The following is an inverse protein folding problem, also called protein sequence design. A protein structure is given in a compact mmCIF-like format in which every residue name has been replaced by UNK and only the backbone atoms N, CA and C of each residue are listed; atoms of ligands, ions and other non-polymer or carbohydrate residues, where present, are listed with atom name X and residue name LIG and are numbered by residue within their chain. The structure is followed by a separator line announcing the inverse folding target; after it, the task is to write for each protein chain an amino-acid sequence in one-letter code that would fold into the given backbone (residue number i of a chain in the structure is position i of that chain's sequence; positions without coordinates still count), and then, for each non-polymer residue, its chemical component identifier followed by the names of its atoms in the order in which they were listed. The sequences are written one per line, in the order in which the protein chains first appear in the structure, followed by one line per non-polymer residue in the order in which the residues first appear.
data_IF_305027469209
#
_entry.id   IF_305027469209
#
_cell.length_a   1.000
_cell.length_b   1.000
_cell.length_c   1.000
_cell.angle_alpha   90.00
_cell.angle_beta   90.00
_cell.angle_gamma   90.00
#
_symmetry.space_group_name_H-M   'P 1'
#
loop_
_entity.id
_entity.type
_entity.pdbx_description
1 polymer ?
#
# COMPACT_ATOMS: atom_id res chain seq x y z
N UNK A 1 19.26 13.54 -34.87
CA UNK A 1 19.15 11.70 -34.72
C UNK A 1 17.92 11.22 -33.69
N UNK A 2 19.14 11.13 -32.40
CA UNK A 2 17.93 10.23 -31.40
C UNK A 2 17.27 11.45 -30.95
N UNK A 3 17.06 12.83 -30.73
CA UNK A 3 16.05 13.40 -30.35
C UNK A 3 14.68 13.50 -30.80
N UNK A 4 15.05 12.73 -32.48
CA UNK A 4 13.91 12.52 -32.85
C UNK A 4 12.83 11.00 -32.65
N UNK A 5 13.97 10.30 -32.15
CA UNK A 5 13.31 8.55 -31.79
C UNK A 5 12.69 8.75 -30.34
N UNK A 6 13.43 9.71 -29.58
CA UNK A 6 13.07 10.07 -28.33
C UNK A 6 11.42 10.58 -28.78
N UNK A 7 11.58 11.75 -28.80
CA UNK A 7 10.14 12.44 -29.29
C UNK A 7 8.97 11.58 -29.68
N UNK A 8 9.90 10.86 -31.20
CA UNK A 8 8.50 9.51 -31.49
C UNK A 8 7.60 8.63 -30.58
N UNK A 9 9.06 8.09 -29.56
CA UNK A 9 8.65 7.38 -28.65
C UNK A 9 7.64 7.32 -27.26
N UNK A 10 8.07 9.01 -27.29
CA UNK A 10 6.73 9.79 -25.99
C UNK A 10 5.64 9.99 -26.55
N UNK A 11 5.09 10.00 -28.24
CA UNK A 11 4.18 10.32 -28.66
C UNK A 11 3.03 9.15 -28.57
N UNK A 12 3.85 8.37 -29.06
CA UNK A 12 2.99 6.76 -28.76
C UNK A 12 2.58 6.29 -27.42
N UNK A 13 3.66 6.64 -26.13
CA UNK A 13 3.14 6.52 -24.88
C UNK A 13 2.24 7.34 -24.59
N UNK A 14 2.06 8.45 -25.32
CA UNK A 14 0.77 9.29 -24.75
C UNK A 14 -0.15 9.01 -25.50
N UNK A 15 -0.50 8.55 -26.51
CA UNK A 15 -1.43 7.95 -27.52
C UNK A 15 -2.16 6.65 -26.81
N UNK A 16 -1.05 5.67 -26.53
CA UNK A 16 -1.62 4.63 -25.84
C UNK A 16 -2.30 4.44 -24.47
N UNK A 17 -1.69 5.62 -23.95
CA UNK A 17 -2.33 5.94 -22.01
C UNK A 17 -3.29 6.54 -22.12
N UNK A 18 -3.91 7.30 -23.00
CA UNK A 18 -4.70 8.20 -23.71
C UNK A 18 -5.83 7.72 -24.21
N UNK A 19 -5.37 6.84 -24.95
CA UNK A 19 -6.58 5.78 -25.75
C UNK A 19 -8.32 5.49 -24.71
N UNK A 20 -9.20 6.05 -25.86
CA UNK A 20 -10.29 5.87 -24.46
C UNK A 20 -10.64 4.70 -24.28
N UNK A 21 -11.26 3.81 -23.31
CA UNK A 21 -11.61 2.58 -22.73
C UNK A 21 -12.86 3.00 -22.50
N UNK A 22 -13.60 2.25 -23.39
CA UNK A 22 -15.16 2.82 -22.69
C UNK A 22 -16.18 0.91 -22.07
N UNK A 23 -16.86 1.33 -21.33
CA UNK A 23 -17.20 0.14 -20.73
C UNK A 23 -18.60 0.62 -20.19
N UNK A 24 -20.11 0.09 -20.96
CA UNK A 24 -21.41 0.35 -20.70
C UNK A 24 -22.11 -0.85 -21.43
N UNK A 25 -23.29 -0.56 -21.41
CA UNK A 25 -24.79 -1.20 -21.59
C UNK A 25 -25.17 -0.38 -22.39
N UNK A 26 -25.43 -0.19 -23.29
CA UNK A 26 -26.72 1.05 -23.78
C UNK A 26 -26.20 2.42 -23.29
N UNK A 27 -27.27 3.31 -23.10
CA UNK A 27 -26.81 4.49 -22.34
C UNK A 27 -26.29 4.45 -21.70
N UNK A 28 -25.31 3.65 -20.60
CA UNK A 28 -24.93 3.81 -19.34
C UNK A 28 -23.03 3.58 -20.14
N UNK A 29 -22.73 4.78 -20.37
CA UNK A 29 -21.34 3.65 -21.23
C UNK A 29 -20.11 5.28 -20.13
N UNK A 30 -19.11 4.67 -19.53
CA UNK A 30 -17.92 5.33 -19.18
C UNK A 30 -16.87 5.11 -19.98
N UNK A 31 -16.94 6.10 -20.24
CA UNK A 31 -15.66 6.40 -21.18
C UNK A 31 -14.75 7.14 -20.69
N UNK A 32 -13.04 6.58 -20.41
CA UNK A 32 -12.03 7.00 -19.70
C UNK A 32 -10.45 6.97 -20.43
N UNK A 33 -9.86 7.82 -20.55
CA UNK A 33 -8.69 7.06 -20.88
C UNK A 33 -8.09 5.71 -19.87
N UNK A 34 -7.09 4.78 -20.98
CA UNK A 34 -6.64 3.66 -20.22
C UNK A 34 -5.41 4.15 -18.94
N UNK A 35 -5.43 5.34 -18.60
CA UNK A 35 -4.25 5.98 -17.62
C UNK A 35 -5.54 6.21 -16.54
N UNK A 36 -6.75 6.33 -16.87
CA UNK A 36 -7.32 6.56 -15.38
C UNK A 36 -7.95 5.10 -15.09
N UNK A 37 -8.04 3.93 -15.81
CA UNK A 37 -8.94 2.44 -15.35
C UNK A 37 -7.27 2.17 -14.83
N UNK A 38 -6.52 2.46 -15.08
CA UNK A 38 -5.05 1.67 -14.25
C UNK A 38 -4.76 2.91 -12.90
N UNK A 39 -5.05 4.70 -12.67
CA UNK A 39 -5.14 4.68 -11.61
C UNK A 39 -5.98 4.81 -10.55
N UNK A 40 -7.31 4.77 -11.33
CA UNK A 40 -8.00 4.99 -10.64
C UNK A 40 -8.99 3.52 -10.29
N UNK A 41 -9.23 2.64 -11.61
CA UNK A 41 -9.69 1.48 -11.17
C UNK A 41 -8.90 0.32 -10.66
N UNK A 42 -7.68 0.21 -11.36
CA UNK A 42 -6.75 -0.91 -10.51
C UNK A 42 -6.20 -0.23 -9.75
N UNK A 43 -5.91 0.68 -9.13
CA UNK A 43 -5.28 1.11 -7.85
C UNK A 43 -6.34 0.75 -6.79
N UNK A 44 -8.02 1.19 -6.93
CA UNK A 44 -9.12 0.21 -6.02
C UNK A 44 -8.58 -1.11 -5.89
N UNK A 45 -8.39 -1.64 -6.51
CA UNK A 45 -7.96 -3.25 -6.18
C UNK A 45 -6.53 -3.50 -5.28
N UNK A 46 -5.68 -2.59 -5.35
CA UNK A 46 -4.12 -2.05 -4.78
C UNK A 46 -4.80 -1.80 -3.02
N UNK A 47 -5.41 -0.79 -3.21
CA UNK A 47 -6.36 0.20 -2.07
C UNK A 47 -7.23 -1.15 -0.97
N UNK A 48 -7.73 -1.56 -1.81
CA UNK A 48 -8.43 -3.01 -1.38
C UNK A 48 -7.75 -3.79 -0.75
N UNK A 49 -7.02 -4.39 -0.87
CA UNK A 49 -5.63 -5.47 -0.08
C UNK A 49 -5.02 -4.32 0.69
N UNK A 50 -4.40 -2.97 0.50
CA UNK A 50 -3.74 -2.52 1.61
C UNK A 50 -5.42 -2.58 2.78
N UNK A 51 -6.66 -2.02 2.12
CA UNK A 51 -7.31 -2.09 3.39
C UNK A 51 -7.90 -3.39 4.58
N UNK A 52 -7.13 -4.63 3.86
CA UNK A 52 -7.29 -5.72 4.03
C UNK A 52 -6.60 -6.01 5.38
N UNK A 53 -5.06 -5.74 4.57
CA UNK A 53 -4.19 -5.78 5.63
C UNK A 53 -4.02 -4.91 7.28
N UNK A 54 -4.88 -3.68 7.06
CA UNK A 54 -4.85 -2.88 8.04
C UNK A 54 -5.84 -3.34 9.03
N UNK A 55 -6.95 -4.19 8.25
CA UNK A 55 -8.22 -4.90 8.92
C UNK A 55 -7.59 -6.15 10.09
N UNK A 56 -6.95 -6.75 9.06
CA UNK A 56 -5.92 -8.10 9.37
C UNK A 56 -5.03 -7.30 10.72
N UNK A 57 -4.08 -6.41 10.69
CA UNK A 57 -3.28 -6.05 11.82
C UNK A 57 -3.81 -5.76 12.92
N UNK A 58 -5.05 -4.52 12.57
CA UNK A 58 -5.79 -4.34 13.85
C UNK A 58 -6.62 -5.85 14.82
N UNK A 59 -6.33 -7.13 13.76
CA UNK A 59 -7.25 -7.92 14.85
C UNK A 59 -6.28 -9.22 15.00
N UNK A 60 -5.59 -9.65 14.76
CA UNK A 60 -4.57 -10.57 14.67
C UNK A 60 -2.84 -10.17 14.60
N UNK A 61 -2.53 -8.79 14.40
CA UNK A 61 -1.37 -8.29 13.95
C UNK A 61 -0.68 -7.53 15.23
N UNK A 62 0.33 -6.84 15.05
CA UNK A 62 1.14 -6.16 15.98
C UNK A 62 0.62 -4.72 16.31
N UNK A 63 -0.84 -4.18 15.77
CA UNK A 63 -1.78 -3.13 16.29
C UNK A 63 -2.81 -3.78 17.53
N UNK A 64 -3.24 -5.22 17.82
CA UNK A 64 -3.95 -5.61 18.33
C UNK A 64 -3.49 -4.69 20.01
N UNK A 65 -2.07 -4.88 20.56
CA UNK A 65 -1.71 -4.13 21.62
C UNK A 65 -0.85 -3.20 21.19
N UNK A 66 -1.66 -1.60 21.48
CA UNK A 66 -0.96 -0.46 21.83
C UNK A 66 0.06 -0.05 22.01
N UNK A 67 1.07 -1.08 23.08
CA UNK A 67 2.08 -0.93 23.39
C UNK A 67 3.15 -1.42 22.56
N UNK A 68 2.88 -2.25 21.98
CA UNK A 68 3.83 -2.95 21.06
C UNK A 68 4.03 -2.22 19.80
N UNK A 69 2.32 -1.80 19.53
CA UNK A 69 2.50 -1.04 18.51
C UNK A 69 3.01 0.65 18.61
N UNK A 70 3.32 0.81 19.67
CA UNK A 70 3.70 2.28 20.12
C UNK A 70 4.99 2.64 19.27
N UNK A 71 6.11 1.67 19.30
CA UNK A 71 6.88 2.10 18.72
C UNK A 71 6.88 2.45 17.47
N UNK A 72 6.23 0.75 16.50
CA UNK A 72 6.07 1.64 14.80
C UNK A 72 5.55 2.75 14.61
N UNK A 73 4.29 3.05 15.27
CA UNK A 73 3.01 4.06 15.07
C UNK A 73 4.17 5.54 15.30
N UNK A 74 5.09 5.64 16.57
CA UNK A 74 6.17 6.89 16.68
C UNK A 74 6.92 6.90 15.42
N UNK A 75 7.56 5.90 14.65
CA UNK A 75 8.31 5.64 13.76
C UNK A 75 7.98 6.25 12.38
N UNK A 76 6.23 5.62 12.49
CA UNK A 76 5.93 6.17 10.83
C UNK A 76 4.84 7.78 11.30
N UNK A 77 4.72 8.46 12.33
CA UNK A 77 4.55 9.45 12.56
C UNK A 77 5.78 10.60 12.15
N UNK A 78 7.41 9.92 13.02
CA UNK A 78 8.19 10.74 12.47
C UNK A 78 8.36 10.50 10.41
N UNK A 79 8.30 9.70 10.41
CA UNK A 79 8.37 8.87 8.78
C UNK A 79 7.33 9.69 7.72
N UNK A 80 6.64 10.59 8.35
CA UNK A 80 6.01 11.21 8.10
C UNK A 80 6.33 13.17 7.62
N UNK A 81 6.15 13.48 9.31
CA UNK A 81 6.48 14.78 9.59
C UNK A 81 7.70 15.30 9.01
N UNK A 82 8.44 14.59 8.97
CA UNK A 82 10.66 15.31 9.00
C UNK A 82 10.63 15.25 7.42
N UNK A 83 10.22 13.72 6.55
CA UNK A 83 9.89 14.16 5.00
C UNK A 83 9.31 15.76 5.02
N UNK A 84 7.89 15.77 5.62
CA UNK A 84 6.88 16.46 5.00
C UNK A 84 7.60 17.81 4.76
N UNK A 85 7.86 18.35 6.65
CA UNK A 85 8.95 19.77 6.80
C UNK A 85 10.07 19.78 6.13
N UNK A 86 10.90 18.74 5.66
CA UNK A 86 11.84 19.00 4.64
C UNK A 86 11.51 19.16 3.10
N UNK A 87 10.55 18.47 2.86
CA UNK A 87 9.73 19.16 1.46
C UNK A 87 9.40 20.17 1.62
N UNK A 88 8.54 20.68 2.50
CA UNK A 88 7.93 22.11 2.70
C UNK A 88 8.89 23.18 3.00
N UNK A 89 10.22 22.75 3.62
CA UNK A 89 11.50 23.72 3.86
C UNK A 89 11.67 24.20 2.35
N UNK A 90 11.86 23.13 1.14
CA UNK A 90 12.02 23.44 -0.12
C UNK A 90 11.40 24.16 -0.59
N UNK A 91 10.19 24.01 -0.38
CA UNK A 91 8.57 24.14 -1.61
C UNK A 91 7.50 25.03 -0.75
N UNK A 92 8.00 25.80 0.15
CA UNK A 92 6.94 26.73 1.21
C UNK A 92 6.40 27.46 0.54
N UNK A 93 6.67 27.92 -0.56
CA UNK A 93 5.58 29.22 -1.60
C UNK A 93 5.54 28.90 -3.41
N UNK A 94 4.57 29.19 -3.95
CA UNK A 94 3.96 28.80 -4.89
C UNK A 94 3.27 27.44 -5.46
N UNK A 95 3.41 26.81 -6.24
CA UNK A 95 2.97 25.75 -7.36
C UNK A 95 3.71 23.98 -6.83
N UNK A 96 4.65 24.40 -6.29
CA UNK A 96 4.88 23.12 -5.67
C UNK A 96 4.48 23.11 -4.32
N UNK A 97 4.23 23.69 -3.67
CA UNK A 97 3.99 23.61 -2.33
C UNK A 97 2.74 22.39 -2.15
N UNK A 98 1.64 21.81 -3.42
CA UNK A 98 1.19 20.59 -2.95
C UNK A 98 1.59 19.10 -2.87
N UNK A 99 3.09 19.21 -3.24
CA UNK A 99 3.85 17.70 -3.07
C UNK A 99 4.30 17.70 -1.62
N UNK A 100 3.48 18.01 -0.74
CA UNK A 100 4.15 17.62 0.64
C UNK A 100 3.81 16.47 1.15
N UNK A 101 2.62 15.72 0.74
CA UNK A 101 2.47 14.22 1.04
C UNK A 101 3.44 13.30 0.56
N UNK A 102 4.31 13.96 -0.78
CA UNK A 102 4.34 12.95 -1.73
C UNK A 102 5.81 11.97 -1.48
N UNK A 103 6.71 12.24 -0.30
CA UNK A 103 7.34 11.77 0.73
C UNK A 103 7.48 10.85 1.70
N UNK A 104 6.06 11.19 1.95
CA UNK A 104 4.83 10.43 3.43
C UNK A 104 5.13 8.94 3.13
N UNK A 105 4.58 8.50 1.71
CA UNK A 105 4.38 6.83 1.65
C UNK A 105 5.68 6.26 1.29
N UNK A 106 5.48 4.77 1.84
CA UNK A 106 6.54 3.94 1.86
C UNK A 106 5.81 2.85 1.11
N UNK A 107 7.15 2.20 -0.42
CA UNK A 107 6.46 1.21 -1.04
C UNK A 107 6.89 -0.27 -0.27
N UNK A 108 6.11 -0.44 0.34
CA UNK A 108 5.91 -2.32 0.89
C UNK A 108 6.69 -3.03 0.13
N UNK A 109 6.58 -3.26 -1.09
CA UNK A 109 6.50 -4.68 -1.70
C UNK A 109 8.05 -4.51 -1.96
N UNK A 110 8.45 -3.25 -2.45
CA UNK A 110 10.31 -2.27 -2.56
C UNK A 110 11.03 -2.88 -1.54
N UNK A 111 10.09 -2.19 -0.41
CA UNK A 111 11.12 -2.46 0.83
C UNK A 111 11.11 -3.78 1.30
N UNK A 112 10.05 -4.51 1.24
CA UNK A 112 10.69 -6.45 1.69
C UNK A 112 11.27 -6.86 1.07
N UNK A 113 10.56 -6.31 -0.49
CA UNK A 113 11.85 -7.46 -1.30
C UNK A 113 13.63 -7.11 -1.10
N UNK A 114 13.40 -5.83 -0.96
CA UNK A 114 15.07 -5.53 -0.88
C UNK A 114 15.51 -6.24 1.05
N UNK A 115 14.77 -5.90 1.73
CA UNK A 115 15.20 -6.76 2.97
C UNK A 115 15.23 -8.37 2.65
N UNK A 116 14.43 -8.94 1.63
CA UNK A 116 14.58 -10.39 1.69
C UNK A 116 15.89 -10.63 1.09
N UNK A 117 16.21 -9.75 -0.28
CA UNK A 117 17.34 -9.91 -1.07
C UNK A 117 18.48 -9.80 -0.26
N UNK A 118 18.71 -9.20 1.37
CA UNK A 118 20.00 -9.71 2.23
C UNK A 118 19.83 -10.86 3.28
N UNK A 119 19.01 -11.53 2.85
CA UNK A 119 18.76 -12.80 2.97
C UNK A 119 18.26 -13.65 4.61
N UNK A 120 18.40 -14.49 4.90
CA UNK A 120 17.92 -15.68 6.04
C UNK A 120 18.65 -14.42 7.73
N UNK A 121 19.79 -13.52 7.20
CA UNK A 121 20.50 -13.46 8.47
C UNK A 121 19.76 -12.21 9.65
N UNK A 122 18.63 -11.87 8.55
CA UNK A 122 17.94 -10.64 9.27
C UNK A 122 17.32 -11.14 10.84
N UNK A 123 17.21 -10.59 12.11
CA UNK A 123 16.25 -11.04 12.90
C UNK A 123 14.97 -10.65 12.44
N UNK A 124 13.75 -11.67 12.77
CA UNK A 124 12.41 -11.46 12.57
C UNK A 124 11.65 -10.55 13.14
N UNK A 125 12.51 -9.57 14.16
CA UNK A 125 12.18 -8.00 14.67
C UNK A 125 12.09 -7.04 14.09
N UNK A 126 13.00 -7.34 13.27
CA UNK A 126 13.41 -6.02 11.78
C UNK A 126 12.09 -6.26 11.25
N UNK A 127 12.13 -7.26 10.31
CA UNK A 127 10.96 -7.72 9.22
C UNK A 127 9.86 -7.59 9.79
N UNK A 128 9.01 -7.64 11.11
CA UNK A 128 7.61 -7.40 11.78
C UNK A 128 7.72 -6.14 12.24
N UNK A 129 8.41 -5.35 12.79
CA UNK A 129 9.27 -3.76 12.42
C UNK A 129 8.48 -2.98 10.77
N UNK A 130 9.26 -3.61 10.20
CA UNK A 130 9.30 -2.96 9.07
C UNK A 130 7.49 -3.08 8.28
N UNK A 131 7.05 -4.08 8.56
CA UNK A 131 5.59 -4.75 7.91
C UNK A 131 4.75 -3.61 8.67
N UNK A 132 4.76 -3.51 9.72
CA UNK A 132 3.64 -3.03 10.70
C UNK A 132 4.35 -1.45 10.43
N UNK A 133 5.57 -0.60 10.66
CA UNK A 133 5.67 0.55 10.20
C UNK A 133 5.11 0.86 9.00
N UNK A 134 4.95 0.05 7.74
CA UNK A 134 4.59 0.31 6.16
C UNK A 134 3.30 0.14 6.66
N UNK A 135 2.44 -0.59 7.12
CA UNK A 135 0.87 -0.92 6.81
C UNK A 135 0.34 0.58 7.72
N UNK A 136 0.88 0.78 9.09
CA UNK A 136 0.53 2.58 9.69
C UNK A 136 1.12 3.75 8.42
N UNK A 137 2.22 3.96 7.98
CA UNK A 137 2.68 4.23 6.55
C UNK A 137 1.49 4.38 5.79
N UNK A 138 0.74 3.50 5.17
CA UNK A 138 -0.11 3.02 4.06
C UNK A 138 -1.94 3.94 5.01
N UNK A 139 -1.84 3.76 6.21
CA UNK A 139 -3.28 4.11 6.82
C UNK A 139 -3.25 6.22 6.79
N UNK A 140 -1.63 6.25 7.27
CA UNK A 140 -1.75 7.54 7.39
C UNK A 140 -1.59 8.46 5.53
N UNK A 141 -0.98 7.97 4.79
CA UNK A 141 -1.58 8.09 3.42
C UNK A 141 -2.70 8.02 2.77
N UNK A 142 -3.44 7.14 2.99
CA UNK A 142 -4.97 6.77 2.49
C UNK A 142 -5.91 8.51 3.16
N UNK A 143 -5.39 8.41 4.85
CA UNK A 143 -6.02 9.36 5.37
C UNK A 143 -5.26 10.74 4.88
N UNK A 144 -4.30 10.77 3.94
CA UNK A 144 -3.89 12.01 3.42
C UNK A 144 -4.47 12.49 2.94
N UNK A 145 -4.65 11.11 1.70
CA UNK A 145 -5.04 11.69 0.47
C UNK A 145 -6.46 11.94 0.55
N UNK A 146 -7.68 11.63 1.53
CA UNK A 146 -8.44 11.35 1.43
C UNK A 146 -8.93 13.46 1.90
N UNK A 147 -8.38 13.49 3.09
CA UNK A 147 -8.54 14.56 3.49
C UNK A 147 -7.90 15.93 2.75
N UNK A 148 -6.72 15.58 2.23
CA UNK A 148 -6.13 16.75 1.62
C UNK A 148 -6.08 17.10 -0.16
N UNK A 149 -6.16 15.75 -0.92
CA UNK A 149 -6.65 15.92 -2.07
C UNK A 149 -7.39 15.62 -2.34
N UNK A 150 -9.02 15.23 -1.64
CA UNK A 150 -10.21 15.64 -2.32
C UNK A 150 -10.77 17.15 -2.63
N UNK A 151 -10.82 17.08 -3.59
CA UNK A 151 -11.43 18.52 -4.10
C UNK A 151 -13.09 18.78 -4.80
N UNK A 152 -13.66 19.89 -4.13
CA UNK A 152 -14.56 19.96 -4.64
C UNK A 152 -16.39 18.93 -4.28
N UNK A 153 -16.44 18.45 -3.16
CA UNK A 153 -17.40 17.19 -2.73
C UNK A 153 -18.67 17.72 -3.40
N UNK A 154 -19.36 16.96 -4.03
CA UNK A 154 -21.00 16.59 -4.28
C UNK A 154 -21.52 15.29 -3.66
N UNK A 155 -22.18 16.09 -2.51
CA UNK A 155 -23.23 14.91 -1.79
C UNK A 155 -23.92 14.01 -2.10
N UNK A 156 -24.39 14.09 -3.82
CA UNK A 156 -25.17 13.44 -4.32
C UNK A 156 -24.76 11.82 -4.36
N UNK A 157 -23.10 12.21 -4.62
CA UNK A 157 -22.39 10.85 -4.86
C UNK A 157 -22.11 10.12 -3.67
N UNK A 158 -22.58 10.56 -2.20
CA UNK A 158 -21.88 9.57 -0.68
C UNK A 158 -23.33 8.77 -0.84
N UNK A 159 -24.41 9.25 -1.13
CA UNK A 159 -25.50 8.73 -1.00
C UNK A 159 -25.56 6.99 -1.65
N UNK A 160 -24.86 7.03 -3.08
CA UNK A 160 -25.01 5.86 -4.25
C UNK A 160 -23.70 4.79 -3.06
N UNK A 161 -22.27 5.80 -2.69
CA UNK A 161 -21.58 4.90 -2.54
C UNK A 161 -22.34 4.42 -0.70
N UNK A 162 -22.97 5.23 -0.20
CA UNK A 162 -23.89 5.15 1.32
C UNK A 162 -24.59 3.59 1.24
N UNK A 163 -25.48 4.04 -0.26
CA UNK A 163 -26.00 2.60 -0.48
C UNK A 163 -25.39 1.12 -0.52
N UNK A 164 -24.06 1.43 -1.54
CA UNK A 164 -23.14 -0.09 -2.12
C UNK A 164 -22.61 0.17 -0.50
N UNK A 165 -21.91 0.32 0.47
CA UNK A 165 -21.64 0.44 1.54
C UNK A 165 -23.08 -0.30 2.62
N UNK A 166 -23.76 0.24 2.80
CA UNK A 166 -24.95 -0.96 3.84
C UNK A 166 -25.38 -2.20 2.55
N UNK A 167 -25.13 -2.09 1.34
CA UNK A 167 -25.39 -3.83 1.06
C UNK A 167 -24.38 -4.15 0.99
N UNK A 168 -23.50 -3.76 1.10
CA UNK A 168 -22.05 -4.72 1.50
C UNK A 168 -22.23 -5.34 3.29
N UNK A 169 -22.50 -4.56 3.96
CA UNK A 169 -23.05 -4.92 5.18
C UNK A 169 -24.22 -5.65 5.42
N UNK A 170 -25.20 -5.72 4.59
CA UNK A 170 -26.45 -6.58 4.36
C UNK A 170 -25.83 -8.12 3.81
N UNK A 171 -24.66 -8.06 3.19
CA UNK A 171 -24.97 -9.52 2.59
C UNK A 171 -23.27 -9.78 3.83
N UNK A 172 -23.03 -9.49 4.24
CA UNK A 172 -22.26 -10.05 5.47
C UNK A 172 -23.03 -10.79 6.45
N UNK A 173 -24.26 -9.88 7.17
CA UNK A 173 -25.30 -9.96 7.77
C UNK A 173 -26.08 -11.31 7.71
N UNK A 174 -26.48 -11.60 6.43
CA UNK A 174 -27.07 -12.62 5.32
C UNK A 174 -25.82 -13.72 5.65
N UNK A 175 -24.84 -13.51 5.82
CA UNK A 175 -23.96 -15.01 5.64
C UNK A 175 -23.25 -15.07 4.52
N UNK A 176 -23.19 -13.76 3.77
CA UNK A 176 -22.96 -14.68 2.09
C UNK A 176 -21.63 -14.91 1.98
N UNK A 177 -21.09 -15.78 1.63
CA UNK A 177 -18.98 -15.84 1.71
C UNK A 177 -18.30 -15.87 0.65
N UNK A 178 -19.21 -15.76 -0.38
CA UNK A 178 -18.39 -15.68 -1.63
C UNK A 178 -18.34 -13.93 -2.03
N UNK A 179 -17.33 -13.76 -2.13
CA UNK A 179 -16.23 -12.66 -3.12
C UNK A 179 -16.45 -11.90 -4.33
N UNK A 180 -17.49 -12.57 -4.67
CA UNK A 180 -18.13 -12.20 -6.10
C UNK A 180 -19.32 -11.41 -6.17
N UNK A 181 -19.93 -11.63 -4.89
CA UNK A 181 -21.49 -11.66 -4.50
C UNK A 181 -21.06 -9.65 -3.88
N UNK A 182 -19.91 -9.10 -3.42
CA UNK A 182 -19.30 -7.92 -3.20
C UNK A 182 -18.59 -7.01 -4.25
N UNK A 183 -18.78 -7.83 -5.57
CA UNK A 183 -18.32 -7.18 -6.38
C UNK A 183 -19.16 -5.69 -6.92
N UNK A 184 -20.07 -6.18 -7.16
CA UNK A 184 -21.80 -4.73 -7.31
C UNK A 184 -21.15 -4.01 -6.42
N UNK A 185 -21.86 -4.20 -5.10
CA UNK A 185 -21.94 -3.44 -4.09
C UNK A 185 -20.40 -2.65 -4.09
N UNK A 186 -19.56 -3.15 -4.33
CA UNK A 186 -18.03 -2.32 -4.07
C UNK A 186 -17.91 -1.42 -5.36
N UNK A 187 -18.41 -1.56 -6.85
CA UNK A 187 -18.66 -1.24 -8.02
C UNK A 187 -19.59 0.36 -7.29
N UNK A 188 -20.70 0.21 -6.83
CA UNK A 188 -21.83 1.08 -6.58
C UNK A 188 -20.69 1.67 -5.75
N UNK A 189 -20.41 1.52 -4.32
CA UNK A 189 -19.12 2.75 -3.79
C UNK A 189 -18.21 3.45 -4.52
N UNK A 190 -17.23 2.52 -5.46
CA UNK A 190 -16.79 3.28 -6.49
C UNK A 190 -16.82 4.35 -7.03
N UNK A 191 -18.25 3.93 -8.16
CA UNK A 191 -18.86 5.14 -8.31
C UNK A 191 -19.22 6.15 -7.75
N UNK A 192 -20.32 5.54 -6.78
CA UNK A 192 -20.73 6.81 -5.49
C UNK A 192 -19.34 7.97 -5.81
N UNK A 193 -18.18 7.11 -4.95
CA UNK A 193 -17.00 8.15 -5.17
C UNK A 193 -16.65 9.11 -6.02
N UNK A 194 -16.41 8.41 -6.89
CA UNK A 194 -16.39 8.79 -8.41
C UNK A 194 -17.23 10.25 -8.71
N UNK A 195 -18.28 10.00 -8.52
CA UNK A 195 -19.78 11.17 -8.74
C UNK A 195 -19.35 12.20 -7.80
N UNK A 196 -18.88 12.21 -6.41
CA UNK A 196 -18.36 12.67 -5.25
C UNK A 196 -17.63 13.65 -5.54
N UNK A 197 -16.47 13.43 -6.63
CA UNK A 197 -15.17 13.98 -6.85
C UNK A 197 -13.86 13.59 -5.52
N UNK A 198 -14.35 12.54 -4.83
CA UNK A 198 -13.37 12.25 -3.77
C UNK A 198 -12.60 11.31 -4.51
N UNK A 199 -11.48 10.74 -4.63
CA UNK A 199 -10.90 9.76 -4.94
C UNK A 199 -11.20 8.23 -5.04
N UNK A 200 -11.58 7.89 -5.89
CA UNK A 200 -12.51 6.33 -6.26
C UNK A 200 -11.51 5.19 -5.54
N UNK A 201 -10.60 5.54 -5.66
CA UNK A 201 -10.04 4.15 -4.76
C UNK A 201 -9.61 4.23 -3.22
N UNK A 202 -10.28 4.95 -2.68
CA UNK A 202 -10.96 5.12 -0.95
C UNK A 202 -11.87 4.02 -1.34
N UNK A 203 -12.59 3.31 -1.90
CA UNK A 203 -13.48 2.41 -2.03
C UNK A 203 -13.16 1.21 -1.50
N UNK A 204 -12.01 1.01 -2.31
CA UNK A 204 -11.16 -0.15 -2.01
C UNK A 204 -10.61 -0.20 -0.45
N UNK A 205 -10.32 1.00 -0.03
CA UNK A 205 -9.85 0.55 1.38
C UNK A 205 -11.24 0.50 2.52
N UNK A 206 -12.42 1.45 2.35
CA UNK A 206 -13.64 0.91 2.98
C UNK A 206 -13.92 -0.43 2.83
N UNK A 207 -13.98 -0.96 1.77
CA UNK A 207 -14.09 -1.98 1.63
C UNK A 207 -13.50 -3.29 2.26
N UNK A 208 -11.97 -2.75 1.77
CA UNK A 208 -11.03 -3.68 2.92
C UNK A 208 -11.12 -3.85 4.28
N UNK A 209 -11.95 -2.53 4.83
CA UNK A 209 -11.69 -2.64 6.03
C UNK A 209 -13.20 -3.32 6.75
N UNK A 210 -14.10 -3.40 5.57
CA UNK A 210 -15.29 -3.73 6.05
C UNK A 210 -14.93 -5.04 6.14
N UNK A 211 -14.56 -6.00 5.50
CA UNK A 211 -13.68 -7.47 5.19
C UNK A 211 -13.89 -8.35 6.40
N UNK A 212 -14.79 -9.12 6.77
CA UNK A 212 -14.36 -9.72 8.20
C UNK A 212 -13.05 -10.68 8.60
N UNK A 213 -13.47 -10.33 9.23
CA UNK A 213 -11.96 -10.92 10.38
C UNK A 213 -12.38 -12.62 10.99
N UNK A 214 -13.88 -12.76 10.93
CA UNK A 214 -14.25 -13.71 11.67
C UNK A 214 -14.91 -14.50 11.02
N UNK A 215 -15.42 -15.56 10.88
CA UNK A 215 -16.04 -16.89 10.36
C UNK A 215 -17.61 -16.16 10.53
N UNK A 216 -18.02 -16.02 9.52
CA UNK A 216 -19.51 -15.25 8.90
C UNK A 216 -20.55 -15.58 9.92
N UNK A 217 -21.61 -15.31 10.42
CA UNK A 217 -22.62 -15.22 11.45
C UNK A 217 -23.51 -16.77 10.73
N UNK A 218 -23.96 -17.68 11.46
CA UNK A 218 -24.89 -18.62 11.34
C UNK A 218 -24.28 -19.76 10.31
N UNK A 219 -22.89 -19.87 10.39
CA UNK A 219 -22.44 -21.12 9.90
C UNK A 219 -21.58 -21.84 11.00
N UNK A 220 -21.18 -22.81 11.11
CA UNK A 220 -20.76 -23.88 11.92
C UNK A 220 -19.52 -23.64 12.21
N UNK A 221 -18.46 -23.65 13.13
CA UNK A 221 -17.53 -23.59 13.24
C UNK A 221 -16.33 -24.35 12.39
N UNK A 222 -15.31 -24.10 11.56
CA UNK A 222 -14.54 -25.11 10.60
C UNK A 222 -14.33 -26.52 11.35
N UNK A 223 -13.49 -26.16 12.31
CA UNK A 223 -13.20 -27.16 13.44
C UNK A 223 -14.64 -27.92 13.93
N UNK A 224 -15.59 -27.63 14.17
CA UNK A 224 -16.72 -28.75 14.45
C UNK A 224 -17.21 -29.42 13.00
N UNK A 225 -17.06 -29.02 11.95
CA UNK A 225 -17.56 -29.38 10.81
C UNK A 225 -16.59 -30.47 10.26
N UNK A 226 -15.29 -30.39 10.68
CA UNK A 226 -14.28 -31.19 10.17
C UNK A 226 -14.20 -32.63 11.10
N UNK A 227 -14.17 -32.32 12.45
CA UNK A 227 -14.86 -33.18 13.64
C UNK A 227 -16.22 -34.02 13.19
N UNK A 228 -16.87 -33.13 12.23
CA UNK A 228 -18.39 -33.86 12.11
C UNK A 228 -18.11 -34.77 10.70
N UNK A 229 -17.66 -34.01 9.97
CA UNK A 229 -17.46 -34.83 8.50
C UNK A 229 -16.00 -35.85 8.38
N UNK A 230 -15.22 -35.99 9.80
CA UNK A 230 -14.20 -37.10 9.69
C UNK A 230 -15.16 -38.23 10.58
N UNK A 231 -16.20 -38.07 11.39
CA UNK A 231 -16.39 -39.15 11.85
C UNK A 231 -17.85 -39.71 10.95
N UNK A 232 -18.43 -39.22 10.12
CA UNK A 232 -18.95 -39.28 8.99
C UNK A 232 -18.17 -40.29 7.77
N UNK A 233 -17.16 -39.68 7.88
CA UNK A 233 -16.10 -40.75 6.48
C UNK A 233 -15.65 -42.23 7.68
N UNK A 234 -15.38 -42.02 8.38
CA UNK A 234 -15.26 -43.46 8.96
C UNK A 234 -16.29 -44.24 9.02
N UNK A 235 -18.05 -44.10 9.08
CA UNK A 235 -18.86 -44.99 8.94
C UNK A 235 -19.85 -45.00 7.14
N UNK A 236 -19.22 -44.05 6.20
CA UNK A 236 -19.61 -44.31 5.15
C UNK A 236 -19.68 -45.17 3.89
N UNK A 237 -20.53 -45.54 3.24
CA UNK A 237 -20.37 -45.88 1.92
C UNK A 237 -20.07 -45.15 0.85
N UNK A 238 -19.20 -45.24 -0.45
CA UNK A 238 -19.12 -44.73 -1.45
C UNK A 238 -19.57 -43.61 -1.67
N UNK A 239 -21.13 -43.54 -1.76
CA UNK A 239 -22.48 -42.55 -2.22
C UNK A 239 -22.09 -41.11 -1.18
N UNK A 240 -21.79 -41.61 -0.25
CA UNK A 240 -21.73 -40.88 0.57
C UNK A 240 -20.47 -39.79 0.72
N UNK A 241 -19.24 -40.56 0.37
CA UNK A 241 -17.84 -39.44 0.35
C UNK A 241 -17.74 -38.75 -0.38
N UNK A 242 -18.74 -38.74 -1.75
CA UNK A 242 -17.96 -37.30 -2.89
C UNK A 242 -19.46 -35.96 -1.99
N UNK A 243 -20.23 -36.49 -1.15
CA UNK A 243 -21.28 -35.45 -0.37
C UNK A 243 -19.65 -34.69 0.77
N UNK A 244 -19.44 -35.48 1.31
CA UNK A 244 -18.88 -35.38 2.80
C UNK A 244 -17.07 -34.80 1.96
N UNK A 245 -16.45 -35.13 0.90
CA UNK A 245 -15.37 -34.72 0.58
C UNK A 245 -15.68 -32.90 -0.52
N UNK A 246 -17.05 -32.43 -0.53
CA UNK A 246 -17.31 -31.35 -0.71
C UNK A 246 -17.11 -30.42 0.24
N UNK A 247 -17.77 -30.94 1.41
CA UNK A 247 -18.35 -30.18 2.71
C UNK A 247 -17.28 -30.12 3.08
N UNK A 248 -15.91 -30.83 3.01
CA UNK A 248 -14.49 -30.84 3.52
C UNK A 248 -13.85 -29.70 3.03
N UNK A 249 -14.25 -29.76 1.48
CA UNK A 249 -13.44 -28.76 1.05
C UNK A 249 -13.79 -27.10 1.19
N UNK A 250 -15.45 -27.11 1.50
CA UNK A 250 -16.40 -26.30 1.86
C UNK A 250 -15.21 -25.60 3.27
N UNK A 251 -15.47 -26.96 4.49
CA UNK A 251 -14.68 -26.48 6.15
C UNK A 251 -13.26 -26.07 5.96
N UNK A 252 -12.58 -26.45 4.98
CA UNK A 252 -11.21 -26.12 5.06
C UNK A 252 -11.28 -24.72 4.11
N UNK A 253 -12.16 -24.49 3.39
CA UNK A 253 -11.73 -23.01 3.17
C UNK A 253 -12.64 -22.01 3.73
N UNK A 254 -13.22 -22.61 4.49
CA UNK A 254 -13.77 -21.60 5.41
C UNK A 254 -12.97 -21.68 7.18
N UNK A 255 -11.75 -22.21 7.30
CA UNK A 255 -10.83 -22.73 8.21
C UNK A 255 -9.84 -21.14 8.41
N UNK A 256 -9.68 -20.04 6.75
CA UNK A 256 -9.02 -18.99 6.76
C UNK A 256 -10.14 -17.82 6.76
N UNK A 257 -9.99 -16.84 7.50
CA UNK A 257 -11.19 -15.84 7.45
C UNK A 257 -11.04 -14.90 6.14
N UNK A 258 -11.99 -14.41 6.38
CA UNK A 258 -12.61 -14.31 4.80
C UNK A 258 -11.40 -13.29 4.18
N UNK A 259 -11.09 -12.38 5.29
CA UNK A 259 -9.83 -11.16 4.65
C UNK A 259 -8.60 -11.90 4.57
N UNK A 260 -8.39 -12.85 4.89
CA UNK A 260 -6.79 -13.79 4.67
C UNK A 260 -6.91 -14.26 3.12
N UNK A 261 -8.03 -15.15 3.47
CA UNK A 261 -8.44 -16.01 1.64
C UNK A 261 -8.39 -14.79 0.90
N UNK A 262 -9.09 -13.80 0.75
CA UNK A 262 -9.14 -12.62 -0.55
C UNK A 262 -7.94 -11.99 -0.84
N UNK A 263 -7.49 -11.79 0.68
CA UNK A 263 -5.91 -11.03 0.23
C UNK A 263 -5.06 -11.97 0.01
N UNK A 264 -4.64 -13.21 0.18
CA UNK A 264 -3.59 -14.35 -0.26
C UNK A 264 -4.11 -14.71 -2.15
N UNK A 265 -5.59 -14.55 -2.53
CA UNK A 265 -5.99 -14.50 -4.29
C UNK A 265 -5.61 -13.27 -4.50
N UNK A 266 -5.72 -12.38 -3.80
CA UNK A 266 -5.14 -10.88 -4.58
C UNK A 266 -3.77 -10.47 -4.73
N UNK A 267 -3.15 -10.59 -3.62
CA UNK A 267 -1.72 -10.34 -3.96
C UNK A 267 -0.49 -10.74 -4.63
N UNK A 268 -0.97 -11.78 -5.36
CA UNK A 268 -0.13 -12.73 -6.18
C UNK A 268 -0.40 -11.27 -7.83
N UNK A 269 -1.86 -11.11 -8.00
CA UNK A 269 -2.30 -10.29 -9.14
C UNK A 269 -2.07 -8.77 -8.61
N UNK A 270 -1.59 -8.17 -7.66
CA UNK A 270 -1.35 -7.08 -7.60
C UNK A 270 0.43 -6.80 -7.71
N UNK A 271 0.46 -7.73 -6.80
CA UNK A 271 2.09 -8.03 -7.05
C UNK A 271 3.02 -8.00 -8.15
N UNK A 272 2.18 -8.69 -8.74
CA UNK A 272 3.39 -9.47 -10.38
C UNK A 272 2.49 -8.62 -11.65
N UNK A 273 1.24 -8.31 -10.98
CA UNK A 273 0.78 -7.54 -12.45
C UNK A 273 0.26 -6.14 -12.03
N UNK A 274 -0.18 -5.42 -11.10
CA UNK A 274 -1.06 -4.45 -10.87
C UNK A 274 -0.18 -3.34 -10.80
N UNK A 275 0.83 -3.90 -10.02
CA UNK A 275 2.36 -2.67 -9.67
C UNK A 275 3.18 -2.20 -10.40
N UNK A 276 3.54 -3.88 -11.32
CA UNK A 276 4.50 -3.21 -13.01
C UNK A 276 3.79 -3.08 -13.62
N UNK A 277 2.56 -2.78 -13.82
CA UNK A 277 1.51 -2.01 -14.86
C UNK A 277 1.29 -0.09 -14.31
N UNK A 278 0.99 -0.30 -13.16
CA UNK A 278 0.73 0.77 -12.75
C UNK A 278 2.46 1.36 -12.84
N UNK A 279 3.51 1.22 -12.11
CA UNK A 279 4.94 1.40 -12.80
C UNK A 279 5.22 2.09 -13.91
N UNK A 280 5.13 1.00 -15.20
CA UNK A 280 5.25 1.32 -16.72
C UNK A 280 4.08 2.48 -16.80
N UNK A 281 3.01 2.49 -16.63
CA UNK A 281 2.03 3.80 -16.94
C UNK A 281 2.39 4.87 -16.28
N UNK A 282 3.41 5.15 -14.96
CA UNK A 282 3.33 6.43 -14.69
C UNK A 282 4.75 6.40 -14.09
N UNK A 283 5.54 5.56 -14.72
CA UNK A 283 7.08 5.89 -13.87
C UNK A 283 7.69 6.61 -15.03
N UNK A 284 7.32 6.05 -16.45
CA UNK A 284 7.54 7.13 -17.69
C UNK A 284 7.66 8.54 -17.94
N UNK A 285 8.66 9.16 -17.58
CA UNK A 285 9.39 10.69 -16.98
C UNK A 285 9.95 10.84 -18.85
N UNK A 286 9.95 11.43 -19.29
CA UNK A 286 11.05 12.12 -20.40
C UNK A 286 12.18 13.04 -20.27
N UNK A 287 13.12 12.67 -19.88
CA UNK A 287 14.65 13.23 -19.46
C UNK A 287 14.82 14.79 -20.21
N UNK A 288 14.34 14.74 -21.75
CA UNK A 288 14.94 15.67 -22.61
C UNK A 288 14.06 16.96 -22.71
N UNK A 289 12.22 16.28 -21.92
CA UNK A 289 11.46 17.29 -22.20
C UNK A 289 10.98 18.60 -20.60
N UNK A 290 11.55 17.61 -19.58
CA UNK A 290 11.60 18.38 -18.22
C UNK A 290 12.40 19.41 -18.77
N UNK A 291 11.46 20.60 -18.38
CA UNK A 291 12.23 22.06 -18.09
C UNK A 291 12.68 21.94 -17.21
N UNK A 292 13.90 21.78 -16.27
CA UNK A 292 14.50 21.70 -14.89
C UNK A 292 15.36 23.22 -14.90
N UNK A 293 15.21 23.83 -15.78
CA UNK A 293 15.98 25.45 -15.59
C UNK A 293 14.64 26.03 -15.08
N UNK A 294 13.46 25.99 -15.18
CA UNK A 294 12.44 26.81 -14.18
C UNK A 294 12.86 26.44 -12.80
N UNK A 295 12.57 27.04 -12.12
CA UNK A 295 13.09 27.31 -10.43
C UNK A 295 12.35 26.22 -9.37
N UNK A 296 11.06 26.57 -9.87
CA UNK A 296 10.21 25.19 -9.56
C UNK A 296 10.06 24.33 -9.47
N UNK A 297 10.63 23.45 -11.19
CA UNK A 297 10.15 22.08 -10.57
C UNK A 297 11.84 21.42 -10.07
N UNK A 298 12.90 22.49 -10.17
CA UNK A 298 14.21 21.72 -9.29
C UNK A 298 14.18 22.08 -8.00
N UNK A 299 13.86 22.40 -7.37
CA UNK A 299 12.82 22.17 -5.70
C UNK A 299 12.01 21.35 -5.53
N UNK A 300 11.11 20.89 -6.21
CA UNK A 300 10.41 19.93 -6.17
C UNK A 300 11.15 18.34 -6.45
N UNK A 301 11.81 18.37 -7.34
CA UNK A 301 12.75 17.35 -7.36
C UNK A 301 13.52 17.14 -6.45
N UNK A 302 14.38 18.30 -5.92
CA UNK A 302 15.45 18.03 -4.79
C UNK A 302 14.43 17.69 -3.63
N UNK A 303 14.13 18.61 -3.49
CA UNK A 303 12.54 18.60 -1.98
C UNK A 303 12.14 16.67 -1.69
N UNK A 304 11.84 16.31 -2.98
CA UNK A 304 11.48 14.76 -2.57
C UNK A 304 12.54 14.16 -2.26
N UNK A 305 13.30 14.01 -3.44
CA UNK A 305 14.79 13.05 -3.35
C UNK A 305 14.99 13.19 -2.13
N UNK A 306 15.68 14.54 -1.71
CA UNK A 306 15.76 14.73 -0.28
C UNK A 306 15.27 14.21 0.78
N UNK A 307 14.09 14.55 0.98
CA UNK A 307 13.12 14.45 1.95
C UNK A 307 13.12 12.80 1.85
N UNK A 308 12.94 12.02 0.81
CA UNK A 308 12.76 10.25 0.98
C UNK A 308 14.00 9.82 1.25
N UNK A 309 15.33 9.79 0.91
CA UNK A 309 16.53 9.67 0.97
C UNK A 309 16.86 9.92 2.49
N UNK A 310 17.13 11.71 3.22
CA UNK A 310 17.27 11.65 4.67
C UNK A 310 16.30 11.64 5.76
N UNK A 311 15.23 12.65 4.82
CA UNK A 311 13.91 12.81 5.83
C UNK A 311 13.30 11.34 6.18
N UNK A 312 13.09 10.35 5.66
CA UNK A 312 12.52 9.33 5.98
C UNK A 312 13.31 8.84 7.25
N UNK A 313 14.72 8.22 7.23
CA UNK A 313 15.41 7.53 8.21
C UNK A 313 15.72 8.20 8.94
N UNK A 314 15.96 9.46 9.16
CA UNK A 314 15.76 10.80 10.12
C UNK A 314 14.71 10.41 10.92
N UNK A 315 13.63 10.65 10.41
CA UNK A 315 12.14 10.89 11.23
C UNK A 315 11.64 9.97 12.11
N UNK A 316 12.44 8.67 11.47
CA UNK A 316 11.91 7.60 12.08
C UNK A 316 12.77 7.52 13.02
N UNK A 317 14.01 7.56 13.04
CA UNK A 317 15.23 7.06 14.59
C UNK A 317 14.99 8.42 15.14
N UNK A 318 14.52 9.55 14.85
CA UNK A 318 14.78 10.44 16.23
C UNK A 318 13.35 10.58 16.78
N UNK A 319 11.84 9.86 16.40
CA UNK A 319 10.49 10.16 16.32
C UNK A 319 10.67 8.51 17.58
N UNK A 320 11.60 7.14 17.07
CA UNK A 320 11.78 6.26 17.79
C UNK A 320 12.74 6.53 18.86
N UNK A 321 13.60 7.25 18.43
CA UNK A 321 14.69 7.37 20.02
C UNK A 321 13.81 8.44 21.08
N UNK A 322 12.83 9.46 20.83
CA UNK A 322 12.48 10.80 21.70
C UNK A 322 11.55 9.79 22.49
N UNK A 323 10.78 8.67 21.55
CA UNK A 323 9.50 8.00 22.57
C UNK A 323 10.05 7.03 23.46
N UNK A 324 11.42 6.14 23.33
CA UNK A 324 11.98 5.34 24.11
C UNK A 324 12.44 6.28 25.22
N UNK A 325 13.28 7.51 24.88
CA UNK A 325 13.83 8.24 26.02
C UNK A 325 12.62 9.00 26.60
N UNK A 326 11.69 9.39 26.37
CA UNK A 326 10.24 9.84 27.09
C UNK A 326 9.92 8.77 28.31
N UNK A 327 10.46 7.39 28.23
CA UNK A 327 9.76 6.55 28.19
C UNK A 327 8.02 5.77 27.57
N UNK A 328 7.84 6.34 26.77
CA UNK A 328 6.33 6.09 26.33
C UNK A 328 6.65 5.00 25.54
N UNK A 329 7.42 4.65 25.08
CA UNK A 329 7.58 3.42 24.19
C UNK A 329 8.77 2.04 25.27
N UNK A 330 8.42 0.87 24.66
CA UNK A 330 9.76 0.07 25.07
C UNK A 330 10.37 -0.53 23.63
N UNK A 331 11.57 -0.63 23.14
CA UNK A 331 12.40 -0.95 22.22
C UNK A 331 12.64 -2.75 22.76
N UNK A 332 11.70 -3.93 21.68
CA UNK A 332 12.57 -5.01 21.71
C UNK A 332 13.61 -5.05 21.91
N UNK A 333 14.35 -6.50 22.31
CA UNK A 333 15.60 -6.72 22.53
C UNK A 333 16.10 -7.27 21.52
N UNK A 334 15.40 -7.88 20.52
CA UNK A 334 16.05 -8.28 19.19
C UNK A 334 15.89 -7.02 18.09
N UNK A 335 15.32 -5.73 18.49
CA UNK A 335 15.58 -4.81 17.34
C UNK A 335 16.34 -3.51 18.33
N UNK A 336 18.33 -3.61 17.65
CA UNK A 336 18.62 -2.30 17.83
C UNK A 336 18.32 -1.38 17.27
N UNK A 337 19.57 -0.27 17.35
CA UNK A 337 19.13 1.00 16.85
C UNK A 337 19.97 0.81 15.15
N UNK A 338 20.38 0.33 14.85
CA UNK A 338 21.19 -0.49 13.86
C UNK A 338 20.12 -0.70 12.79
N UNK A 339 19.21 -1.51 13.59
CA UNK A 339 18.35 -2.10 12.46
C UNK A 339 17.35 -0.82 12.26
N UNK A 340 16.79 -0.78 13.29
CA UNK A 340 15.65 0.80 12.77
C UNK A 340 16.52 1.40 11.50
N UNK A 341 17.43 2.22 12.07
CA UNK A 341 18.48 2.70 10.73
C UNK A 341 18.39 1.87 9.45
N UNK A 342 17.96 0.93 9.37
CA UNK A 342 18.05 -0.27 7.82
C UNK A 342 16.62 0.12 7.83
N UNK A 343 15.27 -0.22 8.60
CA UNK A 343 14.10 -0.01 8.62
C UNK A 343 13.78 1.21 7.82
N UNK A 344 14.26 1.96 8.50
CA UNK A 344 14.31 3.80 8.17
C UNK A 344 14.81 3.96 6.63
N UNK A 345 16.22 3.23 6.20
CA UNK A 345 16.79 3.41 4.73
C UNK A 345 15.78 2.80 3.96
N UNK A 346 14.91 1.61 4.30
CA UNK A 346 13.98 0.95 3.37
C UNK A 346 12.70 1.78 3.26
N UNK A 347 12.18 2.17 4.27
CA UNK A 347 10.99 3.09 3.84
C UNK A 347 11.33 4.08 3.14
N UNK A 348 12.69 4.82 3.26
CA UNK A 348 12.50 5.89 2.27
C UNK A 348 12.52 4.99 0.80
N UNK A 349 12.38 3.92 0.33
CA UNK A 349 11.68 3.96 -0.86
C UNK A 349 10.04 3.97 -1.20
N UNK A 350 9.99 5.04 -1.84
CA UNK A 350 8.51 5.83 -1.49
C UNK A 350 7.59 4.99 -3.20
N UNK A 351 8.59 4.95 -3.95
CA UNK A 351 8.54 4.73 -5.71
C UNK A 351 7.24 4.76 -6.13
N UNK A 352 6.40 3.17 -6.46
CA UNK A 352 4.66 3.81 -6.54
C UNK A 352 3.73 4.16 -6.39
N UNK A 353 3.91 4.11 -4.40
CA UNK A 353 3.13 5.13 -3.71
C UNK A 353 3.32 6.30 -4.09
N UNK A 354 4.90 6.42 -3.61
CA UNK A 354 5.19 8.22 -3.89
C UNK A 354 4.75 8.91 -5.56
N UNK A 355 5.09 7.82 -6.20
CA UNK A 355 4.43 8.23 -7.35
C UNK A 355 2.68 8.42 -7.54
N UNK A 356 1.99 7.61 -7.34
CA UNK A 356 0.44 7.77 -6.75
C UNK A 356 0.30 8.86 -6.18
N UNK A 357 1.03 9.22 -5.13
CA UNK A 357 0.65 10.83 -4.52
C UNK A 357 0.73 11.99 -5.41
N UNK A 358 2.23 11.70 -6.24
CA UNK A 358 2.69 12.67 -7.19
C UNK A 358 1.57 13.03 -8.05
N UNK A 359 0.55 12.01 -8.68
CA UNK A 359 -0.29 12.11 -9.53
C UNK A 359 -1.50 13.18 -8.99
N UNK A 360 -1.35 13.10 -7.58
CA UNK A 360 -2.41 13.82 -6.93
C UNK A 360 -2.83 14.82 -6.89
N UNK A 361 -1.15 15.19 -6.43
CA UNK A 361 -0.79 16.57 -6.04
C UNK A 361 -0.62 17.22 -6.98
N UNK A 362 0.05 17.02 -8.07
CA UNK A 362 0.24 18.32 -9.15
C UNK A 362 -0.87 17.97 -10.77
N UNK A 363 -1.24 18.85 -10.88
CA UNK A 363 -1.71 18.92 -12.40
C UNK A 363 -0.90 19.53 -13.70
N UNK A 364 -0.04 20.07 -13.16
CA UNK A 364 0.90 20.27 -14.34
C UNK A 364 1.58 19.78 -14.52
N UNK A 365 2.01 19.80 -15.54
CA UNK A 365 3.28 18.07 -16.28
C UNK A 365 4.25 18.08 -15.64
N UNK A 366 5.25 19.15 -15.47
CA UNK A 366 6.51 20.12 -15.29
C UNK A 366 6.83 19.42 -13.66
N UNK A 367 5.85 20.03 -13.13
CA UNK A 367 6.14 19.87 -11.42
C UNK A 367 6.38 18.19 -11.59
N UNK A 368 4.56 17.55 -12.33
CA UNK A 368 4.86 15.99 -12.09
C UNK A 368 6.05 15.25 -12.40
N UNK A 369 6.45 15.70 -13.51
CA UNK A 369 7.90 15.03 -13.79
C UNK A 369 8.71 15.00 -13.19
N UNK A 370 9.22 16.31 -12.68
CA UNK A 370 10.17 16.74 -11.21
C UNK A 370 10.13 15.71 -10.19
N UNK A 371 8.81 15.76 -9.79
CA UNK A 371 7.85 14.94 -8.55
C UNK A 371 8.50 13.58 -9.03
N UNK A 372 8.27 12.98 -10.07
CA UNK A 372 8.31 11.55 -10.40
C UNK A 372 9.86 11.32 -10.32
N UNK A 373 10.43 12.43 -11.06
CA UNK A 373 11.82 11.66 -11.02
C UNK A 373 12.78 11.88 -9.62
N UNK A 374 12.45 12.68 -8.56
CA UNK A 374 12.91 13.23 -7.14
C UNK A 374 12.26 11.79 -6.28
N UNK A 375 11.17 11.35 -6.96
CA UNK A 375 10.67 10.18 -6.51
C UNK A 375 11.65 8.96 -6.77
N UNK A 376 12.11 8.80 -7.83
CA UNK A 376 12.80 7.76 -8.42
C UNK A 376 14.48 7.88 -8.17
N UNK A 377 15.02 8.69 -8.12
CA UNK A 377 16.52 9.69 -7.84
C UNK A 377 16.84 8.81 -5.87
N UNK A 378 15.23 9.35 -5.03
CA UNK A 378 15.50 9.64 -3.65
C UNK A 378 15.44 7.69 -3.44
N UNK A 379 13.96 6.80 -4.32
CA UNK A 379 14.15 5.69 -3.96
C UNK A 379 15.41 4.61 -4.35
N UNK A 380 15.76 5.08 -5.71
CA UNK A 380 17.14 4.32 -5.75
C UNK A 380 18.60 4.43 -4.73
N UNK A 381 18.30 5.72 -4.72
CA UNK A 381 19.41 6.04 -3.28
C UNK A 381 19.45 5.62 -2.05
N UNK A 382 18.20 5.62 -1.78
CA UNK A 382 17.69 4.76 -0.46
C UNK A 382 17.72 3.56 -0.20
N UNK A 383 17.50 2.82 -1.85
CA UNK A 383 17.36 1.21 -1.78
C UNK A 383 19.09 0.64 -1.87
N UNK A 384 20.38 1.73 -2.48
CA UNK A 384 21.26 1.27 -2.40
C UNK A 384 22.09 1.64 -1.09
N UNK A 385 21.59 2.63 -0.31
CA UNK A 385 22.50 3.15 0.98
C UNK A 385 21.66 1.88 1.78
N UNK A 386 20.57 1.22 1.41
CA UNK A 386 19.49 0.04 2.77
C UNK A 386 20.31 -1.56 2.49
N UNK A 387 20.64 -1.26 1.11
CA UNK A 387 21.64 -2.72 1.28
C UNK A 387 22.84 -2.59 1.46
N UNK A 388 23.43 -1.55 1.61
CA UNK A 388 25.01 -1.23 1.98
C UNK A 388 24.72 -1.01 3.28
N UNK A 389 24.10 -0.79 4.17
CA UNK A 389 23.85 -0.69 5.27
C UNK A 389 23.35 -2.22 5.71
N UNK A 390 22.38 -3.05 5.10
CA UNK A 390 21.82 -4.43 5.49
C UNK A 390 23.18 -5.22 5.67
N UNK A 391 24.28 -5.09 4.12
CA UNK A 391 25.40 -5.76 4.45
C UNK A 391 26.36 -5.77 5.27
N UNK A 392 26.22 -4.24 6.00
CA UNK A 392 27.15 -4.41 7.14
C UNK A 392 26.77 -4.45 8.36
N UNK A 393 25.43 -4.21 8.46
CA UNK A 393 24.32 -4.61 9.46
C UNK A 393 24.42 -6.67 9.72
N UNK A 394 24.51 -7.08 8.52
CA UNK A 394 25.00 -8.43 8.87
C UNK A 394 26.10 -8.97 9.02
N UNK A 395 27.22 -8.26 8.49
CA UNK A 395 28.53 -8.71 8.86
C UNK A 395 28.95 -8.68 10.57
N UNK A 396 27.95 -7.20 11.04
CA UNK A 396 28.50 -7.46 12.38
C UNK A 396 27.76 -8.41 13.44
N UNK A 397 26.55 -8.55 12.57
CA UNK A 397 25.82 -10.07 13.45
C UNK A 397 27.15 -11.39 13.64
N UNK A 398 26.96 -11.52 12.58
CA UNK A 398 28.33 -12.57 12.42
C UNK A 398 29.53 -12.40 13.16
N UNK A 399 29.99 -11.68 13.29
CA UNK A 399 31.16 -11.19 13.97
C UNK A 399 31.02 -11.50 15.74
N UNK A 400 29.74 -10.91 15.84
CA UNK A 400 29.35 -11.15 17.32
C UNK A 400 28.98 -12.55 17.65
N UNK A 401 28.33 -13.39 17.09
CA UNK A 401 28.41 -14.92 16.99
C UNK A 401 29.30 -15.33 16.97
N UNK A 402 30.65 -15.31 16.04
CA UNK A 402 31.64 -16.18 16.60
C UNK A 402 32.73 -15.70 17.65
N UNK A 403 32.40 -14.47 18.38
CA UNK A 403 33.13 -14.14 19.38
C UNK A 403 32.02 -14.75 20.88
N UNK A 404 31.13 -14.97 20.63
CA UNK A 404 30.76 -15.60 21.96
C UNK A 404 30.49 -16.93 21.98
N UNK A 405 30.94 -17.77 20.89
CA UNK A 405 31.24 -19.11 20.76
C UNK A 405 32.47 -19.61 20.88
N UNK A 406 33.59 -18.34 20.82
CA UNK A 406 34.83 -18.95 21.84
C UNK A 406 34.99 -18.50 22.87
#
# INVERSE_FOLDING_TARGET
TLSSSSAASDVYKRQLWHAPVSFGIGSLAISQSLHFWINDGLMTLFFLVVGMEIRREMHEGALVDLRQASLPIAAACGGVIIPALIYASFNHQGAGAGGWAIPAATDIAFAVGLLALLGKGIPSGVRIFLLTLAVIDDVIAVILIAVFYSDGLDYSGFLLAGVGGLAVLGLQRIGVGSAYAYVLPGLLMWGGLLLTGAHPTLAGVILGLMTPVAALPGRELPRDALGRIARELEGAASSTAAHSLRELRIAQRELMPPVVRVQLALHPWVTFGLMPLFALANAGVSFGATDLSQGASHWVLTGVAVALLVGKPVGILTFSWLMVRLGLCRRPADLSWSAIALVGLLAGIGFTMSIFIANLGFVDGDLLAAAKLGVLLGSCASALLGLTWGMFYLRRLRGTSVTAAA
#
